data_IF_251133466505
#
_entry.id   IF_251133466505
#
_cell.length_a   1.000
_cell.length_b   1.000
_cell.length_c   1.000
_cell.angle_alpha   90.00
_cell.angle_beta   90.00
_cell.angle_gamma   90.00
#
_symmetry.space_group_name_H-M   'P 1'
#
loop_
_entity.id
_entity.type
_entity.pdbx_description
1 polymer ?
#
# COMPACT_ATOMS: atom_id res chain seq x y z
N UNK A 1 -11.91 38.63 6.13
CA UNK A 1 -10.86 39.40 6.64
C UNK A 1 -10.24 39.82 7.65
N UNK A 2 -9.28 39.55 7.69
CA UNK A 2 -8.65 39.29 9.41
C UNK A 2 -8.34 40.35 9.82
N UNK A 3 -8.52 41.28 10.40
CA UNK A 3 -8.23 42.45 11.74
C UNK A 3 -6.74 42.09 11.67
N UNK A 4 -5.97 43.14 11.23
CA UNK A 4 -4.60 43.18 12.10
C UNK A 4 -4.49 43.54 13.23
N UNK A 5 -4.20 43.13 14.36
CA UNK A 5 -3.98 43.82 15.74
C UNK A 5 -2.92 44.99 15.46
N UNK A 6 -2.07 46.01 15.22
CA UNK A 6 -1.60 47.04 15.59
C UNK A 6 -0.52 47.20 16.94
N UNK A 7 0.16 46.50 17.73
CA UNK A 7 0.34 47.03 18.78
C UNK A 7 1.97 48.14 18.46
N UNK A 8 1.91 49.10 18.94
CA UNK A 8 3.31 49.78 18.89
C UNK A 8 3.58 49.79 20.23
N UNK A 9 5.18 49.31 20.34
CA UNK A 9 5.88 49.27 21.38
C UNK A 9 6.84 50.20 21.34
N UNK A 10 6.76 50.77 22.30
CA UNK A 10 7.99 52.09 22.67
C UNK A 10 9.05 51.65 23.86
N UNK A 11 10.37 51.51 23.59
CA UNK A 11 11.51 51.40 23.98
C UNK A 11 11.17 51.15 25.58
N UNK A 12 12.19 49.88 25.43
CA UNK A 12 12.55 49.26 26.84
C UNK A 12 13.78 47.79 26.28
N UNK A 13 15.17 47.95 26.76
CA UNK A 13 15.68 46.41 26.43
C UNK A 13 15.21 45.94 27.46
N UNK A 14 14.36 45.11 27.58
CA UNK A 14 13.91 43.75 28.02
C UNK A 14 14.02 42.59 27.15
N UNK A 15 14.94 41.33 27.26
CA UNK A 15 14.46 40.16 26.62
C UNK A 15 12.99 39.88 26.14
N UNK A 16 12.49 40.14 25.01
CA UNK A 16 11.47 39.70 24.49
C UNK A 16 11.51 38.44 24.03
N UNK A 17 11.06 37.77 24.77
CA UNK A 17 10.85 36.10 25.48
C UNK A 17 9.86 35.93 23.95
N UNK A 18 9.82 35.69 22.80
CA UNK A 18 8.98 35.59 21.93
C UNK A 18 8.05 34.41 21.92
N UNK A 19 7.11 33.88 23.02
CA UNK A 19 6.13 32.62 23.09
C UNK A 19 5.96 32.62 21.69
N UNK A 20 5.73 31.81 20.95
CA UNK A 20 5.43 30.97 20.11
C UNK A 20 3.79 30.42 20.40
N UNK A 21 2.97 31.07 20.77
CA UNK A 21 1.85 30.73 21.72
C UNK A 21 0.72 31.08 20.77
N UNK A 22 1.27 30.06 19.31
CA UNK A 22 -0.53 29.49 18.82
C UNK A 22 -0.33 27.77 19.12
N UNK A 23 -0.33 27.15 19.67
CA UNK A 23 -0.72 25.59 19.30
C UNK A 23 -0.98 25.71 17.84
N UNK A 24 -0.68 24.19 17.04
CA UNK A 24 -0.83 24.32 16.12
C UNK A 24 -2.03 24.37 15.48
N UNK A 25 -3.21 24.57 14.66
CA UNK A 25 -4.42 24.72 14.72
C UNK A 25 -4.37 22.81 15.17
N UNK A 26 -5.84 22.53 15.70
CA UNK A 26 -6.06 21.37 15.78
C UNK A 26 -6.64 20.83 14.73
N UNK A 27 -6.00 19.96 14.04
CA UNK A 27 -6.20 19.79 12.81
C UNK A 27 -7.68 18.91 12.86
N UNK A 28 -8.61 19.58 12.17
CA UNK A 28 -10.16 19.11 12.50
C UNK A 28 -10.24 17.38 12.31
N UNK A 29 -11.70 16.94 12.99
CA UNK A 29 -11.54 15.87 13.17
C UNK A 29 -11.25 14.82 11.98
N UNK A 30 -11.91 15.37 10.46
CA UNK A 30 -11.31 14.80 9.55
C UNK A 30 -9.52 14.05 8.81
N UNK A 31 -8.97 14.63 9.37
CA UNK A 31 -7.41 14.68 9.83
C UNK A 31 -7.10 13.59 10.55
N UNK A 32 -7.54 13.53 11.85
CA UNK A 32 -7.38 12.72 12.81
C UNK A 32 -7.94 11.48 12.95
N UNK A 33 -8.93 11.52 11.73
CA UNK A 33 -9.64 10.15 11.20
C UNK A 33 -8.80 9.49 10.56
N UNK A 34 -8.33 10.09 9.38
CA UNK A 34 -6.99 9.69 8.56
C UNK A 34 -5.83 9.16 9.31
N UNK A 35 -5.51 9.91 10.17
CA UNK A 35 -4.16 9.60 11.13
C UNK A 35 -4.78 8.47 12.41
N UNK A 36 -5.90 7.87 12.32
CA UNK A 36 -6.55 7.36 13.49
C UNK A 36 -5.64 5.91 13.90
N UNK A 37 -4.61 5.72 14.97
CA UNK A 37 -4.07 4.89 15.42
C UNK A 37 -4.01 3.55 15.14
N UNK A 38 -6.18 3.39 15.26
CA UNK A 38 -6.32 1.89 14.57
C UNK A 38 -5.95 1.28 13.07
N UNK A 39 -6.79 2.14 12.26
CA UNK A 39 -6.74 2.17 10.62
C UNK A 39 -5.47 1.79 10.32
N UNK A 40 -4.31 2.67 11.17
CA UNK A 40 -3.06 2.96 10.80
C UNK A 40 -2.59 1.55 11.04
N UNK A 41 -2.75 0.90 12.13
CA UNK A 41 -2.19 -0.52 12.06
C UNK A 41 -2.49 -1.26 10.74
N UNK A 42 -3.20 -1.50 9.63
CA UNK A 42 -3.75 -2.49 8.77
C UNK A 42 -3.10 -1.59 7.64
N UNK A 43 -2.52 -2.69 6.54
CA UNK A 43 -2.34 -2.30 5.38
C UNK A 43 -3.54 -2.40 4.53
N UNK A 44 -4.19 -3.61 5.15
CA UNK A 44 -5.63 -3.56 4.10
C UNK A 44 -6.68 -3.66 5.03
N UNK A 45 -7.78 -3.05 4.64
CA UNK A 45 -9.09 -2.84 5.81
C UNK A 45 -10.20 -3.10 4.23
N UNK A 46 -10.63 -4.36 4.41
CA UNK A 46 -12.02 -4.82 3.85
C UNK A 46 -13.41 -4.76 4.79
N UNK A 47 -14.12 -3.32 4.19
CA UNK A 47 -15.37 -3.10 4.77
C UNK A 47 -16.80 -4.16 4.38
N UNK A 48 -16.86 -4.68 2.72
CA UNK A 48 -17.85 -4.41 2.04
C UNK A 48 -18.61 -6.02 2.47
N UNK A 49 -19.80 -6.39 2.65
CA UNK A 49 -20.42 -8.25 3.03
C UNK A 49 -20.48 -8.91 1.60
N UNK A 50 -19.91 -10.36 1.75
CA UNK A 50 -20.01 -10.96 1.01
C UNK A 50 -21.49 -11.60 0.42
N UNK A 51 -22.47 -11.16 0.43
CA UNK A 51 -23.95 -11.44 0.11
C UNK A 51 -24.83 -10.18 0.21
N UNK A 52 -25.87 -10.41 -0.65
CA UNK A 52 -26.66 -9.44 -1.22
C UNK A 52 -27.27 -9.36 0.71
N UNK A 53 -26.98 -7.90 1.24
CA UNK A 53 -27.96 -8.20 2.10
C UNK A 53 -28.90 -6.65 1.62
N UNK A 54 -30.40 -7.81 1.33
CA UNK A 54 -32.08 -6.91 1.28
C UNK A 54 -31.63 -6.24 0.10
N UNK A 55 -31.32 -7.11 -1.15
CA UNK A 55 -32.04 -6.53 -2.75
C UNK A 55 -31.30 -5.90 -3.23
N UNK A 56 -29.75 -5.55 -2.60
CA UNK A 56 -28.49 -4.97 -3.02
C UNK A 56 -27.24 -6.41 -3.47
N UNK A 57 -27.06 -6.01 -4.49
CA UNK A 57 -25.46 -6.56 -4.87
C UNK A 57 -24.60 -6.50 -3.88
N UNK A 58 -24.55 -8.33 -2.92
CA UNK A 58 -22.84 -8.01 -2.20
C UNK A 58 -21.87 -8.01 -3.00
N UNK A 59 -21.09 -7.78 -2.24
CA UNK A 59 -19.62 -7.16 -3.10
C UNK A 59 -19.06 -8.22 -2.93
N UNK A 60 -19.45 -9.53 -2.55
CA UNK A 60 -18.33 -10.62 -2.93
C UNK A 60 -17.30 -10.67 -1.67
N UNK A 61 -15.40 -11.63 -1.69
CA UNK A 61 -14.52 -11.42 -1.26
C UNK A 61 -14.55 -10.00 -0.62
N UNK A 62 -14.73 -9.63 0.35
CA UNK A 62 -14.10 -8.10 0.99
C UNK A 62 -12.52 -8.10 0.30
N UNK A 63 -12.00 -9.01 0.76
CA UNK A 63 -10.59 -9.07 0.43
C UNK A 63 -9.95 -10.40 0.19
N UNK A 64 -9.88 -10.57 -1.13
CA UNK A 64 -8.84 -11.40 -2.19
C UNK A 64 -7.14 -11.29 -2.57
N UNK A 65 -7.09 -11.52 -2.57
CA UNK A 65 -5.05 -12.00 -2.34
C UNK A 65 -5.01 -13.09 -3.15
N UNK A 66 -4.65 -12.89 -4.31
CA UNK A 66 -3.79 -13.95 -5.00
C UNK A 66 -2.47 -13.60 -4.83
N UNK A 67 -1.43 -15.08 -5.44
CA UNK A 67 -0.09 -14.61 -5.50
C UNK A 67 0.45 -13.47 -4.66
N UNK A 68 1.49 -14.09 -3.80
CA UNK A 68 2.70 -13.20 -3.59
C UNK A 68 2.92 -12.79 -1.86
N UNK A 69 3.40 -11.66 -1.59
CA UNK A 69 3.96 -10.90 -0.64
C UNK A 69 2.98 -10.00 0.19
N UNK A 70 2.49 -10.39 1.50
CA UNK A 70 2.01 -8.96 2.45
C UNK A 70 3.11 -8.32 3.37
N UNK A 71 3.11 -7.35 3.78
CA UNK A 71 4.42 -6.79 4.76
C UNK A 71 5.71 -7.39 4.85
N UNK A 72 6.12 -7.91 3.55
CA UNK A 72 7.69 -8.03 3.18
C UNK A 72 7.75 -7.41 1.62
N UNK A 73 8.70 -7.09 1.77
CA UNK A 73 9.33 -6.91 0.01
C UNK A 73 11.23 -7.45 0.26
N UNK A 74 10.70 -8.10 -0.18
CA UNK A 74 12.04 -9.24 -0.05
C UNK A 74 13.25 -8.84 -1.30
N UNK A 75 12.35 -8.37 -2.57
CA UNK A 75 13.71 -8.11 -3.43
C UNK A 75 13.39 -5.81 -3.76
N UNK A 76 14.53 -5.69 -4.18
CA UNK A 76 14.38 -4.11 -4.66
C UNK A 76 13.41 -3.97 -5.84
N UNK A 77 13.00 -2.86 -5.46
CA UNK A 77 11.90 -2.16 -6.36
C UNK A 77 12.36 -0.98 -7.08
N UNK A 78 11.76 -1.67 -8.94
CA UNK A 78 11.03 -2.39 -9.18
C UNK A 78 11.89 -3.67 -9.39
N UNK A 79 11.07 -5.28 -9.21
CA UNK A 79 11.49 -6.13 -8.87
C UNK A 79 11.98 -6.36 -10.22
N UNK A 80 13.14 -7.45 -10.78
CA UNK A 80 12.76 -8.11 -11.93
C UNK A 80 11.96 -9.44 -11.75
N UNK A 81 11.45 -9.72 -13.23
CA UNK A 81 10.26 -10.31 -12.84
C UNK A 81 10.25 -12.00 -12.56
N UNK A 82 11.22 -12.49 -11.53
CA UNK A 82 11.56 -13.59 -10.90
C UNK A 82 12.05 -13.73 -9.47
N UNK A 83 11.77 -14.55 -8.59
CA UNK A 83 12.08 -14.67 -7.64
C UNK A 83 13.37 -16.48 -7.69
N UNK A 84 13.27 -16.67 -9.05
CA UNK A 84 13.79 -17.63 -9.56
C UNK A 84 13.01 -18.61 -10.50
N UNK A 85 13.25 -19.75 -11.29
CA UNK A 85 12.96 -20.12 -12.61
C UNK A 85 11.81 -20.32 -12.53
N UNK A 86 10.42 -20.11 -12.02
CA UNK A 86 9.12 -20.84 -11.60
C UNK A 86 8.27 -19.76 -11.08
N UNK A 87 8.97 -18.58 -10.48
CA UNK A 87 8.09 -17.77 -9.64
C UNK A 87 7.25 -16.67 -10.06
N UNK A 88 6.14 -16.83 -9.99
CA UNK A 88 5.25 -15.13 -10.94
C UNK A 88 5.09 -14.30 -9.93
N UNK A 89 6.47 -13.88 -9.42
CA UNK A 89 6.75 -12.38 -8.84
C UNK A 89 6.21 -11.43 -9.19
N UNK A 90 5.65 -9.90 -9.30
CA UNK A 90 5.37 -8.62 -9.83
C UNK A 90 6.53 -8.74 -10.95
N UNK A 91 6.91 -8.97 -12.07
CA UNK A 91 7.81 -7.88 -12.58
C UNK A 91 7.74 -7.08 -13.51
N UNK A 92 7.84 -5.73 -12.54
CA UNK A 92 8.07 -4.58 -13.15
C UNK A 92 9.07 -3.91 -13.65
N UNK A 93 9.93 -4.22 -13.57
CA UNK A 93 11.34 -4.22 -14.15
C UNK A 93 11.24 -4.40 -15.91
N UNK A 94 11.54 -3.08 -16.13
CA UNK A 94 11.26 -2.81 -17.99
C UNK A 94 9.41 -2.67 -18.30
N UNK A 95 8.26 -2.78 -17.34
CA UNK A 95 7.08 -2.41 -17.27
C UNK A 95 6.98 -1.14 -16.81
N UNK A 96 7.77 -0.47 -15.93
CA UNK A 96 7.46 0.18 -15.65
C UNK A 96 8.33 1.56 -15.93
N UNK A 97 8.23 2.58 -15.69
CA UNK A 97 9.81 3.43 -15.94
C UNK A 97 10.63 3.39 -14.59
N UNK A 98 11.70 3.63 -14.99
CA UNK A 98 12.92 3.90 -13.73
C UNK A 98 12.15 5.07 -12.65
N UNK A 99 12.11 4.45 -11.27
CA UNK A 99 12.00 5.32 -10.39
C UNK A 99 12.73 6.55 -10.12
N UNK A 100 12.20 7.88 -10.26
CA UNK A 100 13.29 8.94 -9.73
C UNK A 100 13.76 8.71 -8.74
N UNK A 101 15.09 9.76 -8.63
CA UNK A 101 16.04 9.24 -7.47
C UNK A 101 15.58 10.62 -6.43
N UNK A 102 14.07 10.99 -6.72
CA UNK A 102 13.41 12.28 -5.92
C UNK A 102 12.51 11.79 -4.94
N UNK A 103 12.20 10.36 -5.91
CA UNK A 103 10.91 9.55 -5.38
C UNK A 103 11.36 9.00 -3.40
N UNK A 104 10.61 9.15 -2.66
CA UNK A 104 11.43 8.34 -1.24
C UNK A 104 11.39 6.77 -1.74
N UNK A 105 12.53 6.60 -0.88
CA UNK A 105 13.06 5.17 -1.24
C UNK A 105 11.84 3.76 -0.83
N UNK A 106 11.63 3.08 -1.42
CA UNK A 106 10.86 1.63 -1.43
C UNK A 106 12.21 0.49 -0.36
N UNK A 107 12.16 0.47 1.05
CA UNK A 107 12.43 -0.19 1.77
C UNK A 107 12.51 -1.84 1.69
N UNK A 108 13.33 -2.72 2.01
CA UNK A 108 13.46 -4.20 1.42
C UNK A 108 12.82 -4.78 2.97
N UNK A 109 12.89 -6.25 3.11
CA UNK A 109 13.15 -7.17 4.41
C UNK A 109 11.26 -7.45 4.68
N UNK A 110 11.58 -7.84 5.31
CA UNK A 110 10.16 -8.10 6.35
C UNK A 110 10.26 -7.19 7.11
N UNK A 111 8.53 -6.60 7.58
CA UNK A 111 8.58 -5.50 8.02
C UNK A 111 7.40 -5.73 9.15
N UNK A 112 6.85 -7.09 8.81
CA UNK A 112 5.48 -7.55 9.61
C UNK A 112 4.72 -6.66 9.23
N UNK A 113 4.36 -5.71 8.48
CA UNK A 113 3.50 -4.57 8.62
C UNK A 113 2.04 -5.31 7.78
N UNK A 114 1.69 -5.96 7.37
CA UNK A 114 0.76 -6.86 6.46
C UNK A 114 -0.50 -6.99 7.03
N UNK A 115 -0.91 -6.37 8.23
CA UNK A 115 -1.62 -6.71 9.00
C UNK A 115 -3.31 -6.87 8.13
N UNK A 116 -4.43 -7.15 8.29
CA UNK A 116 -4.93 -6.96 7.28
C UNK A 116 -6.86 -6.73 8.36
N UNK A 117 -7.73 -6.19 8.05
CA UNK A 117 -8.91 -5.92 8.97
C UNK A 117 -9.76 -6.01 7.96
N UNK A 118 -10.97 -7.12 8.85
CA UNK A 118 -12.19 -7.08 8.13
C UNK A 118 -13.16 -6.68 9.04
N UNK A 119 -14.17 -5.68 8.47
CA UNK A 119 -15.06 -4.63 9.53
C UNK A 119 -16.34 -4.98 9.11
N UNK A 120 -16.24 -5.75 8.49
CA UNK A 120 -17.93 -5.82 8.31
C UNK A 120 -18.22 -7.51 9.13
N UNK A 121 -19.16 -7.64 9.93
CA UNK A 121 -19.84 -9.05 10.03
C UNK A 121 -20.31 -10.22 9.18
N UNK A 122 -20.43 -9.48 7.83
CA UNK A 122 -20.65 -10.49 6.53
C UNK A 122 -19.46 -10.29 5.72
N UNK A 123 -18.37 -9.93 6.05
CA UNK A 123 -16.95 -9.60 5.44
C UNK A 123 -16.54 -11.29 5.66
N UNK A 124 -15.38 -11.30 4.18
CA UNK A 124 -14.75 -12.60 4.30
C UNK A 124 -13.07 -12.05 3.34
N UNK A 125 -12.14 -12.45 3.66
CA UNK A 125 -11.05 -12.47 3.15
C UNK A 125 -10.84 -14.17 2.53
N UNK A 126 -10.24 -14.23 1.82
CA UNK A 126 -9.44 -15.17 0.95
C UNK A 126 -8.16 -14.68 0.18
N UNK A 127 -7.09 -15.73 0.82
CA UNK A 127 -6.21 -15.56 0.34
C UNK A 127 -5.35 -17.15 -0.68
N UNK A 128 -4.99 -16.72 -1.33
CA UNK A 128 -4.36 -18.14 -2.10
C UNK A 128 -2.78 -17.71 -2.47
N UNK A 129 -1.87 -18.55 -2.62
CA UNK A 129 -0.54 -18.56 -3.23
C UNK A 129 0.34 -17.46 -1.98
N UNK A 130 -0.32 -17.10 -1.01
CA UNK A 130 0.27 -15.83 -0.14
C UNK A 130 1.01 -15.70 0.78
N UNK A 131 2.24 -15.17 1.40
CA UNK A 131 2.75 -14.56 2.26
C UNK A 131 2.04 -13.59 3.20
N UNK A 132 1.78 -13.56 4.26
CA UNK A 132 1.63 -12.64 4.87
C UNK A 132 2.65 -12.51 6.40
N UNK A 133 3.37 -11.47 6.27
CA UNK A 133 4.26 -10.62 6.95
C UNK A 133 3.24 -9.69 8.27
N UNK A 134 2.23 -10.23 9.65
CA UNK A 134 1.85 -9.02 10.29
C UNK A 134 2.47 -8.93 11.41
N UNK A 135 2.12 -8.52 12.53
CA UNK A 135 2.71 -8.04 13.54
C UNK A 135 1.92 -9.47 14.62
N UNK A 136 2.87 -10.76 15.32
CA UNK A 136 1.94 -11.18 15.53
C UNK A 136 0.71 -11.14 16.94
N UNK A 137 0.85 -9.80 17.41
CA UNK A 137 -0.38 -9.00 18.29
C UNK A 137 -1.13 -8.15 17.12
N UNK A 138 -1.40 -8.40 15.96
CA UNK A 138 -2.47 -7.89 15.67
C UNK A 138 -3.25 -8.76 14.38
N UNK A 139 -2.18 -9.29 13.47
CA UNK A 139 -2.26 -10.05 12.35
C UNK A 139 -3.60 -9.75 11.14
N UNK A 140 -4.43 -10.52 10.75
CA UNK A 140 -5.84 -10.82 10.83
C UNK A 140 -6.87 -10.36 11.83
N UNK A 141 -7.69 -9.18 11.70
CA UNK A 141 -8.63 -9.44 12.60
C UNK A 141 -10.19 -9.56 11.68
N UNK A 142 -11.03 -10.24 12.04
CA UNK A 142 -12.48 -10.15 11.34
C UNK A 142 -13.39 -9.40 12.74
N UNK A 143 -14.81 -8.98 11.94
CA UNK A 143 -15.50 -8.30 12.76
C UNK A 143 -16.58 -10.38 13.47
N UNK A 144 -16.32 -10.58 12.75
CA UNK A 144 -16.97 -11.99 12.88
C UNK A 144 -16.20 -13.39 13.43
N UNK A 145 -16.36 -14.75 13.90
CA UNK A 145 -15.54 -15.51 14.13
C UNK A 145 -14.60 -16.06 12.72
N UNK A 146 -13.14 -16.42 13.43
CA UNK A 146 -12.34 -16.95 12.20
C UNK A 146 -13.01 -17.98 11.04
N UNK A 147 -13.39 -18.69 11.59
CA UNK A 147 -14.75 -19.68 10.31
C UNK A 147 -15.52 -19.34 9.30
N UNK A 148 -15.85 -18.09 9.66
CA UNK A 148 -16.97 -17.71 9.10
C UNK A 148 -16.16 -16.10 8.23
N UNK A 149 -15.01 -15.40 8.51
CA UNK A 149 -14.12 -14.77 7.83
C UNK A 149 -13.44 -15.46 6.83
N UNK A 150 -12.90 -16.53 7.06
CA UNK A 150 -11.67 -17.51 5.89
C UNK A 150 -13.01 -17.98 4.84
N UNK A 151 -12.67 -17.43 3.41
CA UNK A 151 -13.26 -18.40 2.41
C UNK A 151 -12.65 -18.79 0.94
N UNK A 152 -11.76 -19.63 2.25
CA UNK A 152 -10.87 -20.54 1.24
C UNK A 152 -9.91 -20.63 1.31
N UNK A 153 -9.22 -19.15 1.84
CA UNK A 153 -8.01 -19.49 2.11
C UNK A 153 -6.95 -21.03 1.87
N UNK A 154 -5.92 -20.71 0.63
CA UNK A 154 -5.18 -21.92 0.18
C UNK A 154 -3.73 -21.37 -0.27
N UNK A 155 -3.04 -22.04 0.56
CA UNK A 155 -1.12 -22.36 -0.11
C UNK A 155 -1.10 -20.98 0.52
N UNK A 156 -1.44 -20.33 1.64
CA UNK A 156 -1.22 -19.33 1.86
C UNK A 156 -0.54 -19.64 3.57
N UNK A 157 0.74 -18.32 4.03
CA UNK A 157 1.76 -18.85 5.24
C UNK A 157 1.75 -17.18 5.70
N UNK A 158 1.07 -17.39 7.29
CA UNK A 158 1.22 -16.32 8.27
C UNK A 158 2.84 -16.32 9.21
N UNK A 159 3.51 -15.65 9.00
CA UNK A 159 4.58 -15.26 9.86
C UNK A 159 5.67 -16.39 9.65
N UNK A 160 5.90 -17.21 8.65
CA UNK A 160 6.71 -18.08 8.59
C UNK A 160 7.74 -17.64 8.96
N UNK A 161 8.80 -18.50 9.68
CA UNK A 161 9.96 -17.59 10.04
C UNK A 161 11.33 -18.55 8.83
N UNK A 162 11.18 -19.16 8.38
CA UNK A 162 12.14 -19.84 7.28
C UNK A 162 11.72 -18.58 6.09
N UNK A 163 10.79 -17.54 6.08
CA UNK A 163 10.69 -16.80 4.85
C UNK A 163 10.66 -16.89 3.12
N UNK A 164 10.13 -18.43 2.53
CA UNK A 164 10.99 -19.13 1.56
C UNK A 164 10.26 -17.88 0.53
N UNK A 165 10.32 -17.73 -0.31
CA UNK A 165 9.06 -17.19 -1.67
C UNK A 165 8.69 -18.81 -2.13
N UNK A 166 7.51 -19.06 -1.83
CA UNK A 166 6.81 -19.98 -2.79
C UNK A 166 7.69 -20.37 -3.78
N UNK A 167 9.17 -21.27 -3.52
CA UNK A 167 9.42 -22.05 -4.78
C UNK A 167 8.56 -22.78 -5.65
N UNK A 168 7.88 -22.80 -5.98
CA UNK A 168 6.83 -24.00 -6.57
C UNK A 168 7.68 -24.61 -8.02
N UNK A 169 8.50 -25.96 -7.72
CA UNK A 169 8.27 -26.46 -9.19
C UNK A 169 7.27 -27.05 -9.58
N UNK A 170 7.15 -26.19 -10.26
CA UNK A 170 6.02 -26.45 -11.12
C UNK A 170 6.37 -27.88 -11.68
N UNK A 171 5.68 -28.88 -11.60
CA UNK A 171 5.36 -30.11 -12.05
C UNK A 171 5.13 -30.18 -13.24
N UNK A 172 6.49 -30.00 -14.13
CA UNK A 172 5.99 -30.31 -15.60
C UNK A 172 5.45 -31.52 -16.47
N UNK A 173 4.22 -32.29 -15.61
CA UNK A 173 3.17 -32.97 -16.43
C UNK A 173 1.78 -32.81 -15.61
N UNK A 174 1.58 -31.92 -14.63
CA UNK A 174 0.49 -31.78 -14.27
C UNK A 174 -0.57 -30.66 -15.13
N UNK A 175 -1.64 -31.68 -15.77
CA UNK A 175 -2.52 -30.63 -16.79
C UNK A 175 -3.28 -29.34 -15.88
N UNK A 176 -2.89 -28.13 -16.54
CA UNK A 176 -3.79 -26.86 -16.32
C UNK A 176 -4.96 -26.73 -16.14
N UNK A 177 -5.30 -27.03 -14.67
CA UNK A 177 -6.93 -26.47 -14.35
C UNK A 177 -7.82 -28.00 -13.71
N UNK A 178 -6.94 -28.38 -12.74
CA UNK A 178 -7.17 -29.38 -11.88
C UNK A 178 -6.29 -28.71 -10.19
N UNK A 179 -7.70 -28.04 -9.20
CA UNK A 179 -7.28 -28.29 -8.45
C UNK A 179 -7.22 -29.12 -7.83
N UNK A 180 -5.30 -29.06 -6.86
CA UNK A 180 -4.67 -30.35 -6.69
C UNK A 180 -4.87 -30.43 -5.12
N UNK A 181 -5.66 -30.38 -4.55
CA UNK A 181 -6.28 -31.10 -2.79
C UNK A 181 -5.32 -32.21 -2.63
N UNK A 182 -4.65 -33.08 -3.64
CA UNK A 182 -4.17 -34.38 -3.57
C UNK A 182 -2.96 -34.10 -3.64
N UNK A 183 -1.84 -33.21 -3.98
CA UNK A 183 -0.65 -33.18 -4.22
C UNK A 183 0.01 -33.26 -3.17
N UNK A 184 0.76 -34.64 -3.00
CA UNK A 184 1.60 -34.74 -1.88
C UNK A 184 2.92 -33.91 -2.35
N UNK A 185 3.22 -32.93 -1.65
CA UNK A 185 4.08 -31.69 -1.74
C UNK A 185 5.28 -32.76 -1.81
N UNK A 186 6.50 -32.65 -2.70
CA UNK A 186 7.88 -33.23 -2.60
C UNK A 186 8.12 -32.90 -1.17
N UNK A 187 8.73 -33.75 -0.51
CA UNK A 187 9.34 -34.12 1.28
C UNK A 187 10.84 -32.93 0.69
N UNK A 188 10.68 -31.91 1.15
CA UNK A 188 11.45 -30.80 1.76
C UNK A 188 12.03 -31.28 2.71
N UNK A 189 13.45 -31.79 3.11
CA UNK A 189 14.01 -32.60 4.24
C UNK A 189 14.05 -31.76 5.55
N UNK A 190 14.14 -32.18 6.75
CA UNK A 190 14.12 -32.19 7.88
C UNK A 190 14.92 -30.22 8.30
N UNK A 191 15.56 -30.10 7.53
CA UNK A 191 16.41 -28.91 7.03
C UNK A 191 16.02 -27.48 6.34
N UNK A 192 15.02 -27.96 5.33
CA UNK A 192 14.37 -27.38 4.25
C UNK A 192 13.09 -27.06 4.66
N UNK A 193 12.82 -25.65 4.69
CA UNK A 193 11.52 -25.40 5.46
C UNK A 193 10.07 -26.93 5.71
N UNK A 194 9.62 -26.51 7.18
CA UNK A 194 8.66 -27.52 7.56
C UNK A 194 7.70 -26.98 6.89
N UNK A 195 6.91 -27.40 5.71
CA UNK A 195 6.09 -26.88 4.89
C UNK A 195 4.91 -27.38 5.27
N UNK A 196 4.49 -27.70 6.49
CA UNK A 196 3.69 -28.42 7.19
C UNK A 196 2.69 -26.87 8.04
N UNK A 197 2.78 -25.97 7.79
CA UNK A 197 1.80 -24.75 7.78
C UNK A 197 0.95 -25.08 6.56
N UNK A 198 0.25 -26.49 6.23
CA UNK A 198 -1.51 -26.72 6.03
C UNK A 198 -1.89 -25.95 7.35
N UNK A 199 -2.59 -25.23 7.10
CA UNK A 199 -3.69 -24.58 8.14
C UNK A 199 -4.70 -25.68 8.62
N UNK A 200 -3.81 -26.36 9.49
CA UNK A 200 -4.23 -27.36 10.75
C UNK A 200 -4.64 -26.52 11.74
N UNK A 201 -5.64 -26.94 11.48
CA UNK A 201 -6.44 -26.87 13.12
C UNK A 201 -6.08 -26.78 13.99
N UNK A 202 -5.47 -26.03 15.24
CA UNK A 202 -6.26 -24.95 16.22
C UNK A 202 -5.00 -23.37 16.14
N UNK A 203 -4.12 -23.72 15.37
CA UNK A 203 -3.35 -22.27 15.61
C UNK A 203 -3.41 -21.22 14.68
N UNK A 204 -3.89 -20.69 14.51
CA UNK A 204 -4.84 -19.37 13.78
C UNK A 204 -4.21 -18.13 15.06
N UNK A 205 -2.40 -18.68 14.77
CA UNK A 205 -2.47 -16.92 15.89
C UNK A 205 -2.12 -15.81 15.28
N UNK A 206 -2.41 -15.68 14.28
CA UNK A 206 -2.53 -14.83 13.00
C UNK A 206 -3.76 -14.45 12.61
N UNK A 207 -4.73 -14.92 13.31
CA UNK A 207 -6.19 -14.33 13.16
C UNK A 207 -7.28 -14.23 14.04
N UNK A 208 -7.43 -13.69 14.05
CA UNK A 208 -8.95 -13.19 15.50
C UNK A 208 -9.99 -12.56 14.96
N UNK A 209 -11.30 -13.46 15.72
CA UNK A 209 -11.68 -13.35 15.09
C UNK A 209 -13.25 -12.49 16.51
N UNK A 210 -14.14 -12.16 16.60
CA UNK A 210 -15.57 -11.48 17.20
C UNK A 210 -14.87 -10.35 17.49
N UNK A 211 -14.11 -9.50 16.80
CA UNK A 211 -13.55 -7.80 17.40
C UNK A 211 -14.39 -6.84 16.77
N UNK A 212 -14.92 -5.91 17.84
CA UNK A 212 -15.60 -4.73 17.24
C UNK A 212 -14.65 -4.07 16.78
N UNK A 213 -14.75 -3.39 15.31
CA UNK A 213 -14.73 -2.84 14.73
C UNK A 213 -15.87 -1.52 14.60
N UNK A 214 -16.02 -1.70 15.07
CA UNK A 214 -17.46 0.01 14.84
C UNK A 214 -16.82 1.07 15.18
N UNK A 215 -15.76 1.57 16.25
CA UNK A 215 -14.96 2.77 15.68
C UNK A 215 -14.30 2.80 14.60
N UNK A 216 -13.52 1.86 14.14
CA UNK A 216 -12.91 2.31 13.12
C UNK A 216 -13.80 2.44 11.44
N UNK A 217 -14.85 1.27 11.61
CA UNK A 217 -16.21 1.28 10.59
C UNK A 217 -16.70 2.89 11.14
N UNK A 218 -16.95 3.13 11.70
CA UNK A 218 -17.54 4.63 11.83
C UNK A 218 -16.72 5.65 11.25
N UNK A 219 -15.53 5.78 11.29
CA UNK A 219 -14.64 6.88 11.53
C UNK A 219 -14.45 6.50 9.72
N UNK A 220 -14.21 5.27 8.72
CA UNK A 220 -13.98 5.01 7.52
C UNK A 220 -15.05 5.68 6.96
N UNK A 221 -16.31 5.40 7.53
CA UNK A 221 -17.98 5.75 6.81
C UNK A 221 -18.50 6.82 7.58
N UNK A 222 -18.27 7.89 8.47
CA UNK A 222 -18.70 8.98 8.72
C UNK A 222 -19.35 9.98 7.81
N UNK A 223 -18.02 10.29 6.92
CA UNK A 223 -18.19 11.71 6.29
C UNK A 223 -18.47 11.75 4.54
N UNK A 224 -19.46 11.11 4.46
CA UNK A 224 -19.96 11.02 3.21
C UNK A 224 -20.85 12.17 2.01
N UNK A 225 -20.83 13.43 2.30
CA UNK A 225 -21.69 14.37 1.87
C UNK A 225 -21.28 15.35 1.68
N UNK A 226 -19.89 15.77 1.65
CA UNK A 226 -19.64 17.34 1.42
C UNK A 226 -18.70 17.35 0.53
N UNK A 227 -18.76 17.22 -0.94
CA UNK A 227 -18.22 17.65 -2.19
C UNK A 227 -16.97 19.21 -1.42
N UNK A 228 -18.27 19.87 -0.65
CA UNK A 228 -17.72 21.48 -0.51
C UNK A 228 -17.75 21.87 0.88
N UNK A 229 -17.18 21.24 1.79
CA UNK A 229 -16.92 21.03 3.58
C UNK A 229 -15.93 21.60 3.62
N UNK A 230 -15.91 23.17 4.17
CA UNK A 230 -14.70 23.45 4.72
C UNK A 230 -14.28 22.85 5.82
N UNK A 231 -12.64 21.94 5.25
CA UNK A 231 -12.27 21.22 6.72
C UNK A 231 -11.33 22.16 7.07
N UNK A 232 -11.67 22.18 8.79
CA UNK A 232 -10.76 23.04 9.75
C UNK A 232 -9.35 22.65 9.10
N UNK A 233 -8.20 24.26 9.42
CA UNK A 233 -6.67 23.35 9.30
C UNK A 233 -6.55 23.55 7.76
N UNK A 234 -7.16 23.22 7.27
CA UNK A 234 -6.88 23.48 5.40
C UNK A 234 -5.80 24.61 5.18
N UNK A 235 -4.64 24.21 4.44
CA UNK A 235 -3.97 25.27 4.13
C UNK A 235 -4.38 25.99 2.58
N UNK A 236 -4.98 25.16 1.82
CA UNK A 236 -5.27 25.36 0.39
C UNK A 236 -6.62 24.37 -0.25
N UNK A 237 -7.08 24.56 -0.96
CA UNK A 237 -7.84 23.55 -1.77
C UNK A 237 -8.00 23.93 -3.47
N UNK A 238 -7.51 23.29 -4.20
CA UNK A 238 -7.44 22.98 -5.90
C UNK A 238 -7.68 22.50 -6.43
N UNK A 239 -7.40 22.66 -7.74
CA UNK A 239 -7.75 21.46 -8.18
C UNK A 239 -6.47 21.06 -9.57
N UNK A 240 -6.37 19.59 -9.74
CA UNK A 240 -5.60 19.57 -11.16
C UNK A 240 -6.81 18.72 -12.50
N UNK A 241 -6.95 19.91 -13.38
CA UNK A 241 -7.46 19.55 -14.51
C UNK A 241 -6.63 18.48 -15.52
N UNK A 242 -6.94 17.62 -15.99
CA UNK A 242 -6.63 16.88 -16.86
C UNK A 242 -7.53 17.24 -18.57
N UNK A 243 -6.53 17.66 -18.87
CA UNK A 243 -6.97 18.67 -20.77
C UNK A 243 -5.99 17.91 -21.19
N UNK A 244 -6.45 16.98 -22.59
CA UNK A 244 -5.36 16.93 -23.15
C UNK A 244 -4.22 16.35 -23.22
N UNK A 245 -4.28 15.27 -22.10
CA UNK A 245 -3.20 14.55 -21.02
C UNK A 245 -2.22 15.56 -20.45
N UNK A 246 -2.10 16.56 -20.31
CA UNK A 246 -1.99 17.46 -19.51
C UNK A 246 -2.39 17.67 -18.16
N UNK A 247 -1.66 17.19 -17.04
CA UNK A 247 -2.67 18.04 -15.54
C UNK A 247 -1.86 18.97 -15.38
N UNK A 248 -2.68 20.08 -15.63
CA UNK A 248 -2.47 21.18 -14.98
C UNK A 248 -3.28 21.69 -13.85
N UNK A 249 -2.42 22.33 -12.75
CA UNK A 249 -2.77 22.84 -11.54
C UNK A 249 -3.72 23.81 -11.86
N UNK A 250 -4.76 23.99 -11.39
CA UNK A 250 -5.81 25.18 -11.72
C UNK A 250 -5.56 26.57 -10.89
N UNK A 251 -4.72 26.24 -9.64
CA UNK A 251 -4.69 27.50 -8.95
C UNK A 251 -3.53 27.64 -8.05
N UNK A 252 -2.27 28.25 -8.76
CA UNK A 252 -1.28 28.91 -8.38
C UNK A 252 -1.23 29.09 -7.05
N UNK A 253 -2.06 29.49 -6.06
CA UNK A 253 -1.76 29.53 -4.40
C UNK A 253 -0.90 28.29 -4.16
N UNK A 254 -1.31 26.94 -4.12
CA UNK A 254 -0.94 25.45 -3.91
C UNK A 254 0.64 25.55 -4.50
N UNK A 255 0.75 26.31 -5.79
CA UNK A 255 2.32 25.80 -6.17
C UNK A 255 3.35 26.92 -5.86
N UNK A 256 2.47 28.05 -5.45
CA UNK A 256 3.38 29.13 -5.09
C UNK A 256 5.12 29.17 -4.40
N UNK A 257 5.21 27.76 -3.70
CA UNK A 257 6.09 27.64 -2.47
C UNK A 257 7.47 27.50 -2.65
N UNK A 258 7.33 26.69 -4.15
CA UNK A 258 8.32 26.08 -4.63
C UNK A 258 9.13 26.84 -5.71
N UNK A 259 9.91 27.43 -5.55
CA UNK A 259 10.68 28.19 -6.96
C UNK A 259 11.83 27.26 -7.42
N UNK A 260 11.11 26.58 -8.08
CA UNK A 260 11.64 25.25 -9.35
C UNK A 260 11.15 23.72 -9.70
N UNK A 261 9.85 23.73 -8.66
CA UNK A 261 9.14 22.39 -9.13
C UNK A 261 7.93 22.83 -9.61
N UNK A 262 7.67 22.32 -11.13
CA UNK A 262 6.41 23.01 -12.30
C UNK A 262 7.08 22.98 -13.22
N UNK A 263 8.31 22.33 -13.44
CA UNK A 263 8.26 22.58 -15.30
C UNK A 263 7.56 21.61 -15.88
N UNK A 264 7.07 21.59 -16.29
CA UNK A 264 6.26 20.25 -17.53
C UNK A 264 6.54 20.28 -18.71
N UNK A 265 7.45 18.88 -18.36
CA UNK A 265 7.84 18.19 -19.48
C UNK A 265 6.38 17.51 -20.58
N UNK A 266 6.60 18.24 -21.35
CA UNK A 266 4.67 17.68 -22.06
C UNK A 266 5.23 15.94 -22.28
N UNK A 267 4.07 15.63 -21.26
CA UNK A 267 3.63 14.45 -22.07
C UNK A 267 3.18 14.13 -23.39
N UNK A 268 2.83 12.97 -24.10
CA UNK A 268 2.36 12.85 -25.51
C UNK A 268 0.53 12.59 -24.78
N UNK A 269 -0.27 13.06 -25.40
CA UNK A 269 -1.37 12.90 -24.94
C UNK A 269 -2.54 11.88 -26.35
N UNK A 270 -3.30 11.04 -25.79
CA UNK A 270 -4.39 10.60 -26.74
C UNK A 270 -5.52 10.88 -26.04
N UNK A 271 -6.92 11.62 -26.39
CA UNK A 271 -8.30 11.61 -25.64
C UNK A 271 -8.60 10.19 -26.74
N UNK A 272 -8.99 9.32 -26.16
CA UNK A 272 -9.87 7.62 -26.34
C UNK A 272 -10.50 7.88 -25.72
N UNK A 273 -12.39 7.16 -26.29
CA UNK A 273 -13.43 6.46 -25.41
C UNK A 273 -13.71 7.04 -23.85
N UNK A 274 -13.47 8.31 -23.73
CA UNK A 274 -14.33 8.46 -22.48
C UNK A 274 -13.11 8.72 -20.75
N UNK A 275 -11.96 8.73 -21.26
CA UNK A 275 -10.67 8.55 -20.94
C UNK A 275 -10.11 9.75 -20.86
N UNK A 276 -9.30 10.23 -20.17
CA UNK A 276 -8.38 11.17 -20.05
C UNK A 276 -7.08 10.88 -19.64
N UNK A 277 -5.82 10.69 -20.28
CA UNK A 277 -4.92 9.66 -19.93
C UNK A 277 -3.31 10.57 -20.29
N UNK A 278 -2.44 10.42 -19.35
CA UNK A 278 -1.52 11.06 -18.99
C UNK A 278 -0.23 10.01 -19.30
N UNK A 279 0.35 10.33 -20.36
CA UNK A 279 1.58 9.52 -20.64
C UNK A 279 2.98 10.00 -21.03
N UNK A 280 3.70 9.01 -20.70
CA UNK A 280 5.36 9.57 -20.73
C UNK A 280 6.02 10.10 -19.58
N UNK A 281 6.96 9.65 -18.83
CA UNK A 281 8.02 10.62 -18.64
C UNK A 281 7.57 10.67 -16.98
N UNK A 282 7.81 11.54 -16.11
CA UNK A 282 7.92 12.21 -14.64
C UNK A 282 6.87 13.75 -14.63
N UNK A 283 5.94 13.04 -14.17
CA UNK A 283 5.17 14.65 -13.16
C UNK A 283 5.55 14.36 -12.28
N UNK A 284 5.93 15.94 -11.49
CA UNK A 284 6.54 16.05 -9.90
C UNK A 284 5.32 17.14 -8.88
N UNK A 285 4.28 16.83 -8.61
CA UNK A 285 3.68 17.64 -8.12
C UNK A 285 4.05 18.41 -6.75
N UNK A 286 4.53 19.23 -6.09
CA UNK A 286 5.26 20.25 -5.74
C UNK A 286 4.31 20.71 -4.18
N UNK A 287 4.32 20.77 -3.00
CA UNK A 287 3.05 21.18 -2.03
C UNK A 287 3.97 21.60 -1.40
N UNK A 288 3.11 22.88 -0.82
CA UNK A 288 3.81 23.57 0.35
C UNK A 288 3.37 23.34 1.54
N UNK A 289 4.01 23.36 3.15
CA UNK A 289 3.59 22.99 4.40
C UNK A 289 1.98 23.09 4.54
N UNK A 290 1.36 22.34 4.95
CA UNK A 290 -0.33 22.30 5.40
C UNK A 290 -1.07 21.15 4.65
N UNK A 291 -2.48 21.39 5.11
CA UNK A 291 -3.16 20.12 4.21
C UNK A 291 -3.57 20.88 3.08
N UNK A 292 -3.51 20.27 2.24
CA UNK A 292 -4.21 20.36 0.29
C UNK A 292 -5.32 19.06 0.48
N UNK A 293 -6.08 20.07 -0.10
CA UNK A 293 -7.42 19.01 -0.70
C UNK A 293 -7.53 19.63 -2.18
N UNK A 294 -7.27 18.63 -3.03
CA UNK A 294 -6.96 18.40 -4.67
C UNK A 294 -7.96 17.51 -5.17
N UNK A 295 -9.05 18.21 -6.04
CA UNK A 295 -9.78 17.47 -6.90
C UNK A 295 -9.46 17.47 -7.98
N UNK A 296 -9.70 16.18 -8.33
CA UNK A 296 -8.69 15.69 -10.05
C UNK A 296 -10.56 16.18 -10.79
N UNK A 297 -10.02 16.93 -11.78
CA UNK A 297 -11.26 17.03 -12.46
C UNK A 297 -10.94 16.38 -14.01
N UNK A 298 -11.52 15.50 -14.53
CA UNK A 298 -11.05 14.95 -16.32
C UNK A 298 -12.46 15.64 -16.86
N UNK A 299 -13.02 16.32 -16.65
CA UNK A 299 -14.54 16.66 -17.75
C UNK A 299 -15.37 15.78 -18.24
N UNK A 300 -15.42 14.86 -16.98
CA UNK A 300 -16.28 13.62 -17.34
C UNK A 300 -15.87 12.75 -17.99
N UNK A 301 -14.55 12.45 -17.59
CA UNK A 301 -14.22 11.09 -18.30
C UNK A 301 -13.12 10.18 -17.08
N UNK A 302 -12.63 9.06 -17.49
CA UNK A 302 -12.15 8.58 -16.43
C UNK A 302 -10.59 8.90 -16.27
N UNK A 303 -9.94 9.36 -15.37
CA UNK A 303 -8.49 9.43 -14.40
C UNK A 303 -7.95 8.42 -15.32
N UNK A 304 -6.64 8.40 -15.79
CA UNK A 304 -5.64 7.19 -16.34
C UNK A 304 -4.47 8.16 -16.15
N UNK A 305 -3.33 7.25 -15.78
CA UNK A 305 -1.79 7.35 -16.06
C UNK A 305 -1.36 6.52 -16.98
N UNK A 306 -0.52 6.38 -18.00
CA UNK A 306 0.13 5.20 -18.98
C UNK A 306 1.47 5.45 -18.94
N UNK A 307 2.52 5.03 -18.59
CA UNK A 307 3.84 4.93 -18.73
C UNK A 307 4.23 6.32 -17.66
N UNK A 308 3.68 6.55 -16.59
CA UNK A 308 4.47 7.55 -16.05
C UNK A 308 4.33 7.75 -14.92
N UNK A 309 5.87 8.26 -14.41
CA UNK A 309 6.52 8.88 -12.72
C UNK A 309 5.07 9.83 -12.49
N UNK A 310 4.37 9.48 -11.42
CA UNK A 310 3.72 10.55 -10.78
C UNK A 310 4.08 10.69 -9.34
N UNK A 311 4.70 12.18 -9.36
CA UNK A 311 5.62 12.00 -8.24
C UNK A 311 4.44 13.45 -6.88
N UNK A 312 4.36 12.98 -5.69
CA UNK A 312 4.09 13.83 -4.71
C UNK A 312 5.01 14.25 -3.83
N UNK A 313 5.51 15.44 -4.29
CA UNK A 313 6.65 15.62 -2.95
C UNK A 313 6.23 17.26 -2.14
N UNK A 314 6.72 17.16 -0.82
CA UNK A 314 6.52 18.63 -0.51
C UNK A 314 7.35 18.68 0.93
N UNK A 315 7.58 19.57 1.78
CA UNK A 315 7.83 19.35 3.14
C UNK A 315 7.29 18.14 3.81
N UNK A 316 7.73 17.75 5.17
CA UNK A 316 7.42 17.06 5.77
C UNK A 316 5.98 17.36 6.71
N UNK A 317 5.58 18.22 7.03
CA UNK A 317 4.40 18.71 7.26
C UNK A 317 3.34 19.03 6.13
N UNK A 318 3.68 18.69 5.06
CA UNK A 318 2.62 18.47 4.16
C UNK A 318 1.73 17.70 3.78
N UNK A 319 0.49 17.81 3.50
CA UNK A 319 -0.39 16.82 3.31
C UNK A 319 -1.48 16.99 2.35
N UNK A 320 -1.74 15.86 1.54
CA UNK A 320 -2.49 15.79 0.32
C UNK A 320 -3.62 14.93 0.15
N UNK A 321 -4.76 15.54 0.24
CA UNK A 321 -6.35 14.16 0.08
C UNK A 321 -6.67 14.52 -1.92
N UNK A 322 -6.06 13.94 -2.55
CA UNK A 322 -6.60 13.64 -3.77
C UNK A 322 -8.31 13.39 -3.91
N UNK A 323 -8.87 13.81 -4.28
CA UNK A 323 -10.61 13.51 -4.51
C UNK A 323 -10.79 13.63 -5.52
N UNK A 324 -11.19 12.31 -6.14
CA UNK A 324 -12.03 11.61 -7.74
C UNK A 324 -13.48 12.32 -7.72
N UNK A 325 -13.29 12.74 -9.22
CA UNK A 325 -14.96 12.62 -9.31
C UNK A 325 -15.86 11.67 -9.03
N UNK A 326 -17.38 11.61 -8.29
CA UNK A 326 -18.41 10.53 -8.42
C UNK A 326 -18.78 9.74 -9.03
N UNK A 327 -18.15 9.66 -9.95
CA UNK A 327 -18.64 8.98 -11.59
C UNK A 327 -17.73 8.49 -12.31
N UNK A 328 -16.51 8.67 -11.72
CA UNK A 328 -15.24 8.34 -12.79
C UNK A 328 -13.99 7.03 -12.12
N UNK A 329 -13.82 6.48 -12.80
CA UNK A 329 -12.56 5.15 -12.17
C UNK A 329 -11.18 6.39 -12.26
N UNK A 330 -10.29 5.83 -11.57
CA UNK A 330 -9.15 6.17 -11.48
C UNK A 330 -7.95 4.86 -11.86
N UNK A 331 -7.72 5.09 -13.10
CA UNK A 331 -6.56 3.99 -14.16
C UNK A 331 -5.00 4.13 -14.22
N UNK A 332 -4.81 3.01 -13.98
CA UNK A 332 -2.98 3.35 -13.60
C UNK A 332 -3.02 2.07 -14.02
N UNK A 333 -1.60 1.96 -15.25
CA UNK A 333 -1.01 1.21 -15.98
C UNK A 333 -0.02 1.56 -16.75
N UNK A 334 0.94 0.74 -16.32
CA UNK A 334 2.72 0.70 -16.27
C UNK A 334 3.36 1.76 -16.02
N UNK A 335 3.08 2.45 -14.87
CA UNK A 335 3.02 3.68 -13.85
C UNK A 335 3.64 3.71 -12.70
N UNK A 336 3.87 4.65 -11.79
CA UNK A 336 4.23 5.06 -10.58
C UNK A 336 3.61 6.45 -9.87
N UNK A 337 2.95 5.43 -8.50
CA UNK A 337 2.57 6.63 -7.80
C UNK A 337 3.34 7.01 -6.68
N UNK A 338 4.30 7.91 -6.97
CA UNK A 338 5.36 7.80 -5.36
C UNK A 338 5.02 9.36 -4.71
N UNK A 339 5.49 9.05 -3.39
CA UNK A 339 6.09 10.34 -2.83
C UNK A 339 7.18 10.18 -2.53
N UNK A 340 7.63 11.76 -3.00
CA UNK A 340 8.71 12.40 -2.67
C UNK A 340 9.69 12.32 -1.60
N UNK A 341 10.65 12.17 -1.71
CA UNK A 341 11.65 12.15 -0.84
C UNK A 341 11.48 13.28 0.52
N UNK A 342 10.74 14.36 -0.05
CA UNK A 342 10.55 15.35 1.57
C UNK A 342 9.71 15.26 2.08
N UNK A 343 8.38 14.80 1.40
CA UNK A 343 7.06 14.28 2.01
C UNK A 343 7.16 13.45 3.08
N UNK A 344 6.26 13.19 4.29
CA UNK A 344 5.98 11.98 4.48
C UNK A 344 5.21 11.21 4.03
N UNK A 345 5.92 10.08 4.21
CA UNK A 345 5.26 8.44 3.28
C UNK A 345 3.78 8.13 3.80
N UNK A 346 3.06 8.82 4.61
CA UNK A 346 1.75 8.69 5.58
C UNK A 346 1.12 10.02 5.21
N UNK A 347 1.28 10.86 4.07
CA UNK A 347 0.68 12.20 3.98
C UNK A 347 -0.05 12.41 2.77
N UNK A 348 0.10 11.34 1.98
CA UNK A 348 -0.90 11.51 0.64
C UNK A 348 -1.99 10.18 0.61
N UNK A 349 -3.12 10.65 0.28
CA UNK A 349 -4.43 10.00 0.21
C UNK A 349 -5.15 10.63 -1.06
N UNK A 350 -5.56 9.12 -1.40
CA UNK A 350 -6.42 9.16 -2.94
C UNK A 350 -7.46 8.84 -2.64
N UNK A 351 -8.53 9.41 -2.50
CA UNK A 351 -10.20 9.14 -2.31
C UNK A 351 -11.60 9.33 -3.17
N UNK A 352 -12.38 8.21 -2.82
CA UNK A 352 -13.27 8.05 -3.65
C UNK A 352 -14.34 7.72 -3.05
N UNK A 353 -15.33 8.79 -3.39
CA UNK A 353 -16.90 8.56 -2.34
C UNK A 353 -18.23 8.21 -3.02
N UNK A 354 -17.81 7.60 -4.60
CA UNK A 354 -18.68 7.02 -5.64
C UNK A 354 -19.30 5.77 -4.72
N UNK A 355 -20.76 6.24 -5.02
CA UNK A 355 -21.72 5.35 -4.06
C UNK A 355 -22.10 4.21 -5.15
N UNK A 356 -20.94 3.07 -5.66
CA UNK A 356 -21.52 2.30 -6.12
C UNK A 356 -20.27 0.92 -6.28
N UNK A 357 -21.20 -0.52 -6.84
CA UNK A 357 -20.52 -1.42 -6.23
C UNK A 357 -19.26 -1.65 -7.35
N UNK A 358 -18.73 -0.82 -8.10
CA UNK A 358 -17.93 -0.77 -9.11
C UNK A 358 -16.27 -0.30 -8.94
N UNK A 359 -15.55 -0.81 -9.70
CA UNK A 359 -13.99 -0.27 -9.85
C UNK A 359 -14.04 0.94 -9.71
N UNK A 360 -13.48 1.78 -8.07
CA UNK A 360 -12.89 2.91 -8.45
C UNK A 360 -11.52 3.24 -8.42
N UNK A 361 -10.58 2.22 -8.32
CA UNK A 361 -9.34 2.31 -8.51
C UNK A 361 -8.73 0.86 -9.34
N UNK A 362 -7.82 0.68 -9.90
CA UNK A 362 -7.59 0.01 -11.03
C UNK A 362 -6.29 0.23 -11.66
N UNK A 363 -5.25 -0.71 -10.74
CA UNK A 363 -3.66 -0.66 -11.26
C UNK A 363 -3.37 -1.96 -11.91
N UNK A 364 -2.76 -2.27 -12.78
CA UNK A 364 -2.01 -3.06 -13.89
C UNK A 364 -0.31 -2.48 -13.97
N UNK A 365 0.91 -3.17 -13.61
CA UNK A 365 2.08 -3.17 -13.64
C UNK A 365 2.41 -1.68 -12.96
N UNK A 366 2.33 -1.86 -11.87
CA UNK A 366 2.63 -0.44 -11.40
C UNK A 366 3.27 -0.14 -10.00
N UNK A 367 3.71 0.57 -9.71
CA UNK A 367 4.81 0.94 -8.23
C UNK A 367 4.10 1.79 -7.00
N UNK A 368 3.53 1.48 -6.00
CA UNK A 368 2.80 1.85 -5.34
C UNK A 368 3.84 2.80 -4.15
N UNK A 369 4.46 3.86 -3.65
CA UNK A 369 5.05 4.18 -2.57
C UNK A 369 4.43 5.86 -2.18
N UNK A 370 4.59 5.13 -0.58
CA UNK A 370 3.91 6.37 0.25
C UNK A 370 2.89 7.32 -0.28
N UNK A 371 1.62 6.43 -0.12
CA UNK A 371 0.04 6.48 -0.84
C UNK A 371 -0.39 5.88 -0.53
N UNK A 372 -1.93 6.25 0.17
CA UNK A 372 -3.08 5.56 0.38
C UNK A 372 -3.95 5.61 -0.47
N UNK A 373 -4.94 4.43 -0.55
CA UNK A 373 -6.34 4.78 -1.27
C UNK A 373 -7.39 4.15 -0.70
N UNK A 374 -8.80 5.09 -0.50
CA UNK A 374 -9.45 4.91 0.67
C UNK A 374 -10.62 4.99 -0.63
N UNK A 375 -11.91 3.94 -1.02
CA UNK A 375 -13.19 4.14 -0.81
C UNK A 375 -14.00 3.67 0.18
N UNK A 376 -15.05 5.01 0.33
CA UNK A 376 -15.75 5.17 1.54
C UNK A 376 -17.01 5.26 1.45
N UNK A 377 -17.69 5.03 0.17
CA UNK A 377 -19.15 5.35 0.15
C UNK A 377 -19.80 4.46 0.20
N UNK A 378 -21.18 4.34 1.10
CA UNK A 378 -21.89 3.35 1.69
C UNK A 378 -22.30 1.93 0.55
N UNK A 379 -21.85 2.07 -0.68
CA UNK A 379 -22.30 1.33 -1.39
C UNK A 379 -20.59 0.73 -1.98
N UNK A 380 -20.27 0.23 -1.88
CA UNK A 380 -19.57 -1.08 -2.20
C UNK A 380 -18.18 -0.97 -3.59
N UNK A 381 -17.38 0.27 -3.28
CA UNK A 381 -16.40 0.53 -4.08
C UNK A 381 -15.50 -0.39 -3.89
N UNK A 382 -14.75 -0.87 -5.10
CA UNK A 382 -13.73 -1.80 -5.20
C UNK A 382 -12.40 -1.09 -5.79
N UNK A 383 -11.52 -1.65 -4.93
CA UNK A 383 -9.86 -1.68 -5.52
C UNK A 383 -9.43 -2.92 -5.88
N UNK A 384 -8.76 -2.68 -7.56
CA UNK A 384 -8.55 -3.95 -8.04
C UNK A 384 -6.53 -3.55 -8.23
N UNK A 385 -5.69 -4.60 -8.07
CA UNK A 385 -4.59 -4.22 -7.91
C UNK A 385 -3.77 -5.85 -8.79
N UNK A 386 -2.96 -5.59 -10.13
CA UNK A 386 -2.66 -6.51 -10.80
C UNK A 386 -1.25 -6.06 -11.16
N UNK A 387 -0.22 -6.80 -10.54
CA UNK A 387 1.09 -7.19 -10.80
C UNK A 387 2.00 -5.31 -10.38
N UNK A 388 1.69 -5.71 -8.84
CA UNK A 388 2.47 -4.11 -8.31
C UNK A 388 3.37 -4.20 -6.83
N UNK A 389 3.79 -3.54 -7.18
CA UNK A 389 4.58 -3.41 -5.52
C UNK A 389 4.79 -1.86 -4.90
N UNK A 390 5.36 -2.60 -3.66
CA UNK A 390 5.96 -0.90 -2.82
C UNK A 390 5.31 -0.66 -1.46
N UNK A 391 4.68 -0.06 -1.29
CA UNK A 391 4.16 0.47 0.36
C UNK A 391 3.09 1.52 0.02
N UNK A 392 1.90 1.09 0.76
CA UNK A 392 0.82 1.61 0.77
C UNK A 392 -0.34 1.44 1.67
N UNK A 393 -1.49 2.19 2.32
CA UNK A 393 -2.81 1.30 2.51
C UNK A 393 -3.77 1.32 1.61
N UNK A 394 -4.91 0.27 1.88
CA UNK A 394 -5.79 -0.14 0.84
C UNK A 394 -7.04 -0.14 1.84
N UNK A 395 -8.21 0.90 1.68
CA UNK A 395 -9.44 0.80 2.23
C UNK A 395 -10.56 0.69 1.28
N UNK A 396 -11.43 -0.18 1.18
CA UNK A 396 -12.50 -0.28 0.47
C UNK A 396 -13.55 -1.62 1.24
N UNK A 397 -14.70 -1.57 0.23
CA UNK A 397 -15.64 -2.72 0.53
C UNK A 397 -15.32 -4.25 -0.28
N UNK A 398 -14.18 -4.01 -1.17
CA UNK A 398 -13.82 -5.01 -1.81
C UNK A 398 -12.53 -4.57 -2.46
N UNK A 399 -11.44 -5.33 -2.24
CA UNK A 399 -10.09 -5.18 -2.57
C UNK A 399 -9.43 -6.65 -3.15
N UNK A 400 -9.17 -6.31 -4.21
CA UNK A 400 -8.80 -7.48 -5.11
C UNK A 400 -7.29 -7.20 -5.53
N UNK A 401 -6.57 -8.14 -5.20
CA UNK A 401 -4.89 -8.21 -5.20
C UNK A 401 -4.59 -9.47 -5.98
N UNK A 402 -3.94 -9.63 -7.02
CA UNK A 402 -3.16 -10.79 -7.59
C UNK A 402 -1.82 -10.05 -8.30
N UNK A 403 -1.18 -11.08 -8.04
CA UNK A 403 0.52 -10.82 -7.91
C UNK A 403 1.31 -9.40 -7.10
N UNK A 404 0.88 -9.71 -6.15
CA UNK A 404 1.54 -8.33 -5.53
C UNK A 404 2.54 -8.34 -4.27
N UNK A 405 3.21 -7.41 -3.80
CA UNK A 405 3.88 -7.16 -3.19
C UNK A 405 4.47 -5.80 -2.04
N UNK A 406 3.17 -5.96 -1.51
CA UNK A 406 2.99 -4.67 -0.81
C UNK A 406 3.46 -4.47 0.84
N UNK A 407 4.13 -3.32 1.37
CA UNK A 407 4.31 -3.73 3.16
C UNK A 407 3.21 -2.13 3.04
N UNK A 408 3.04 -2.19 4.23
CA UNK A 408 2.17 -0.38 4.97
C UNK A 408 3.79 0.04 4.90
N UNK A 409 2.89 1.59 4.53
CA UNK A 409 4.28 2.83 5.00
C UNK A 409 4.52 2.83 6.04
N UNK A 410 5.64 2.66 6.47
CA UNK A 410 5.97 3.08 7.57
C UNK A 410 5.36 3.97 9.09
N UNK A 411 4.52 3.85 9.43
CA UNK A 411 4.21 4.41 10.54
C UNK A 411 5.29 3.81 11.78
N UNK A 412 6.71 4.07 11.10
CA UNK A 412 7.72 4.37 12.15
C UNK A 412 7.84 5.56 12.40
N UNK A 413 6.89 5.97 14.03
CA UNK A 413 7.49 7.30 14.66
C UNK A 413 8.87 7.38 14.61
N UNK A 414 9.67 7.93 14.20
CA UNK A 414 10.67 8.61 14.04
C UNK A 414 11.30 8.61 15.72
N UNK A 415 12.26 7.20 15.94
CA UNK A 415 12.42 6.90 17.24
C UNK A 415 12.52 5.15 17.48
N UNK A 416 11.92 4.33 16.73
CA UNK A 416 11.91 2.89 17.11
C UNK A 416 13.34 2.97 16.47
N UNK A 417 14.58 1.57 17.52
CA UNK A 417 15.25 1.38 16.55
C UNK A 417 15.19 0.43 15.56
N UNK A 418 15.58 0.39 14.56
CA UNK A 418 15.77 -0.75 13.44
C UNK A 418 16.34 -2.32 13.96
N UNK A 419 15.31 -2.76 14.93
CA UNK A 419 15.73 -4.35 14.66
C UNK A 419 15.89 -5.11 13.18
N UNK A 420 17.13 -4.55 12.94
CA UNK A 420 18.28 -5.02 11.77
C UNK A 420 18.05 -7.11 12.06
N UNK A 421 16.44 -7.34 11.64
CA UNK A 421 16.82 -8.58 11.46
C UNK A 421 18.18 -9.32 10.51
N UNK A 422 19.20 -9.43 11.53
CA UNK A 422 20.07 -10.76 10.78
C UNK A 422 19.57 -11.04 9.49
N UNK A 423 20.44 -11.11 8.63
CA UNK A 423 20.37 -11.44 7.26
C UNK A 423 20.57 -12.82 7.56
N UNK A 424 20.50 -13.96 7.34
CA UNK A 424 21.06 -15.29 7.39
C UNK A 424 22.22 -15.72 7.11
N UNK A 425 22.89 -15.12 8.07
CA UNK A 425 24.15 -15.29 7.60
C UNK A 425 24.77 -16.74 7.24
N UNK A 426 25.91 -16.83 6.39
CA UNK A 426 25.59 -17.94 5.68
C UNK A 426 26.64 -18.72 6.25
N UNK A 427 26.32 -19.65 7.38
CA UNK A 427 27.06 -20.70 8.16
C UNK A 427 27.63 -21.28 6.95
N UNK A 428 27.62 -21.54 5.94
CA UNK A 428 28.20 -22.42 4.94
C UNK A 428 30.06 -21.88 4.80
N UNK A 429 30.51 -20.91 5.14
CA UNK A 429 31.52 -20.15 5.20
C UNK A 429 32.82 -20.90 6.34
N UNK A 430 32.50 -21.14 7.90
CA UNK A 430 33.37 -22.06 8.59
C UNK A 430 33.58 -23.22 8.34
N UNK A 431 32.90 -24.36 7.68
CA UNK A 431 32.89 -25.77 7.95
C UNK A 431 34.26 -25.88 6.80
N UNK A 432 34.03 -25.30 6.00
CA UNK A 432 35.04 -26.09 4.71
C UNK A 432 36.63 -25.91 5.16
N UNK A 433 36.79 -25.25 6.50
CA UNK A 433 38.25 -25.54 6.08
C UNK A 433 38.67 -26.69 7.06
N UNK A 434 37.94 -27.09 7.71
CA UNK A 434 38.50 -28.51 8.53
C UNK A 434 38.75 -29.90 7.96
N UNK A 435 38.45 -29.96 6.86
CA UNK A 435 38.40 -31.28 5.98
C UNK A 435 39.49 -31.58 5.42
N UNK A 436 40.70 -30.81 5.28
CA UNK A 436 41.72 -31.48 4.81
C UNK A 436 42.90 -31.93 5.16
N UNK A 437 42.88 -32.38 6.29
CA UNK A 437 43.41 -32.91 6.88
C UNK A 437 44.21 -34.44 7.36
N UNK A 438 43.66 -34.91 6.80
CA UNK A 438 43.23 -36.41 7.47
C UNK A 438 43.88 -37.41 5.81
N UNK A 439 44.81 -37.36 5.46
CA UNK A 439 45.10 -38.36 4.84
C UNK A 439 46.46 -38.56 4.55
N UNK A 440 47.09 -39.12 5.82
CA UNK A 440 48.48 -39.15 5.18
C UNK A 440 48.82 -40.64 6.36
N UNK A 441 48.06 -41.82 5.96
CA UNK A 441 48.80 -43.41 7.01
C UNK A 441 48.15 -44.40 6.67
N UNK A 442 49.03 -45.01 5.56
CA UNK A 442 48.76 -46.49 5.22
C UNK A 442 49.54 -47.17 5.48
N UNK A 443 50.67 -47.49 5.95
CA UNK A 443 51.74 -48.29 5.74
C UNK A 443 51.78 -49.61 4.93
N UNK A 444 52.74 -49.92 4.39
CA UNK A 444 52.81 -50.83 3.39
C UNK A 444 53.09 -52.42 4.49
N UNK A 445 52.86 -53.27 4.81
CA UNK A 445 53.24 -54.64 4.87
C UNK A 445 53.15 -56.05 4.06
N UNK A 446 53.96 -56.51 3.84
CA UNK A 446 54.41 -58.25 3.23
C UNK A 446 54.74 -57.28 1.75
N UNK A 447 55.63 -58.55 1.05
CA UNK A 447 56.18 -59.44 1.16
C UNK A 447 57.39 -59.74 2.63
#
# INVERSE_FOLDING_TARGET
MASAILGSVAGGAGAVTVSLGTPFPVFGDVYNQFLNPQSQSFLLIGNGPVNQVGNQPGVGQAINVNNFELGAIKAPVPSPSSFGPNTNGPGLLGNVLDIPTTAARVGTGVDFSGNIAITNSNGVFNLQDVGVFADPTIGIRCAQSVSACDDGTQNSFFNDPNQFPNTFVANSGSPSGTNNTTGSGVGVNPNQAAQNTRIDEPLSTGVTGNVNFTALSNEIFTGPNSENSIIPGLAATGSLTVNDGTIQPSDSAIFAGSPGLGSFSRSNSTRSGGTESVSGGTFTLGLSSGLHVIDILTNGNDFQLDGVNFVIDGPSDAFAIFRLPNTRNFLISNSNVLAGDSIGLNNILFFSNRNDNSQHFNFNNTVINGVAFHTTAQAGGEIVINNAEGCTQLVADRINLNDVRFRRCAFRTEGEPVLEVPEPTTVLGLLGIMGIGGVFARRKHQS
#
